data_IF_089733702000
#
_entry.id   IF_089733702000
#
_cell.length_a   1.000
_cell.length_b   1.000
_cell.length_c   1.000
_cell.angle_alpha   90.00
_cell.angle_beta   90.00
_cell.angle_gamma   90.00
#
_symmetry.space_group_name_H-M   'P 1'
#
loop_
_entity.id
_entity.type
_entity.pdbx_description
1 polymer ?
#
# COMPACT_ATOMS: atom_id res chain seq x y z
N UNK A 1 -12.80 -0.34 1.23
CA UNK A 1 -12.49 0.87 0.05
C UNK A 1 -11.09 0.60 -0.55
N UNK A 2 -10.95 0.55 -1.94
CA UNK A 2 -9.68 0.68 -2.41
C UNK A 2 -8.29 1.99 -1.73
N UNK A 3 -7.48 1.85 -1.76
CA UNK A 3 -6.60 2.47 -0.96
C UNK A 3 -5.81 3.22 -2.43
N UNK A 4 -5.78 4.74 -2.39
CA UNK A 4 -5.63 5.66 -2.92
C UNK A 4 -4.41 6.39 -2.86
N UNK A 5 -3.49 6.39 -4.07
CA UNK A 5 -2.20 7.40 -4.14
C UNK A 5 -2.72 8.77 -5.10
N UNK A 6 -2.01 9.93 -4.40
CA UNK A 6 -1.71 10.56 -5.59
C UNK A 6 -1.02 10.58 -6.94
N UNK A 7 -1.77 10.85 -7.92
CA UNK A 7 -0.75 10.76 -9.43
C UNK A 7 -0.80 12.54 -9.86
N UNK A 8 1.11 12.81 -10.12
CA UNK A 8 1.18 14.14 -10.69
C UNK A 8 0.71 14.12 -12.22
N UNK A 9 -0.30 14.93 -12.35
CA UNK A 9 -0.73 15.66 -13.64
C UNK A 9 -0.09 15.54 -15.02
N UNK A 10 1.20 16.17 -14.81
CA UNK A 10 2.53 16.08 -15.68
C UNK A 10 2.83 15.20 -16.31
N UNK A 11 3.80 14.19 -14.74
CA UNK A 11 4.91 13.17 -15.23
C UNK A 11 4.34 11.73 -15.26
N UNK A 12 2.71 11.64 -14.43
CA UNK A 12 2.23 10.67 -13.97
C UNK A 12 3.23 9.85 -12.77
N UNK A 13 4.01 10.84 -11.89
CA UNK A 13 4.80 10.03 -10.66
C UNK A 13 3.63 9.97 -9.74
N UNK A 14 4.00 8.87 -9.16
CA UNK A 14 2.79 8.64 -7.74
C UNK A 14 3.38 8.72 -6.52
N UNK A 15 2.85 9.14 -5.83
CA UNK A 15 3.28 9.86 -4.34
C UNK A 15 2.24 9.32 -3.36
N UNK A 16 2.84 8.95 -1.68
CA UNK A 16 2.03 8.80 -0.76
C UNK A 16 2.79 9.25 0.26
N UNK A 17 2.54 9.88 1.44
CA UNK A 17 1.42 10.40 1.51
C UNK A 17 0.82 11.82 0.46
N UNK A 18 0.30 12.06 -0.13
CA UNK A 18 0.06 13.64 -0.58
C UNK A 18 1.02 14.55 -0.52
N UNK A 19 0.95 15.23 -1.48
CA UNK A 19 2.82 16.38 -1.11
C UNK A 19 1.75 17.40 -1.78
N UNK A 20 2.39 18.99 -2.08
CA UNK A 20 2.26 19.93 -2.35
C UNK A 20 2.37 20.06 -3.94
N UNK A 21 3.72 19.58 -3.94
CA UNK A 21 4.28 19.61 -5.17
C UNK A 21 4.74 17.84 -5.60
N UNK A 22 5.19 18.00 -7.08
CA UNK A 22 5.55 16.40 -7.73
C UNK A 22 7.06 16.44 -7.13
N UNK A 23 7.07 15.80 -6.14
CA UNK A 23 9.08 15.10 -5.99
C UNK A 23 9.90 14.72 -7.28
N UNK A 24 9.22 14.23 -7.62
CA UNK A 24 9.80 13.72 -9.32
C UNK A 24 10.21 15.40 -10.37
N UNK A 25 9.06 16.14 -10.84
CA UNK A 25 8.81 17.13 -11.76
C UNK A 25 8.86 18.59 -11.22
N UNK A 26 8.60 18.48 -9.87
CA UNK A 26 8.22 20.04 -9.13
C UNK A 26 6.49 20.71 -9.80
N UNK A 27 5.89 19.87 -10.42
CA UNK A 27 4.47 20.25 -10.74
C UNK A 27 3.78 20.15 -9.77
N UNK A 28 2.39 20.97 -9.22
CA UNK A 28 1.56 21.40 -7.85
C UNK A 28 0.20 20.75 -8.58
N UNK A 29 -0.13 20.33 -9.93
CA UNK A 29 -1.43 19.38 -9.51
C UNK A 29 -1.10 17.89 -9.78
N UNK A 30 -2.13 17.32 -8.83
CA UNK A 30 -2.53 15.45 -9.65
C UNK A 30 -3.74 15.52 -8.66
N UNK A 31 -4.00 14.13 -9.45
CA UNK A 31 -5.22 13.12 -8.93
C UNK A 31 -5.00 12.55 -8.40
N UNK A 32 -6.39 11.88 -7.38
CA UNK A 32 -5.98 10.42 -7.02
C UNK A 32 -6.48 9.72 -7.72
N UNK A 33 -5.70 8.27 -7.33
CA UNK A 33 -5.79 7.77 -8.44
C UNK A 33 -5.92 5.95 -7.48
N UNK A 34 -6.65 4.99 -7.72
CA UNK A 34 -6.68 3.45 -6.68
C UNK A 34 -5.74 2.92 -7.60
N UNK A 35 -5.00 2.36 -6.23
CA UNK A 35 -3.91 0.97 -6.44
C UNK A 35 -4.42 -0.08 -5.46
N UNK A 36 -4.72 -0.93 -6.13
CA UNK A 36 -5.48 -2.24 -5.63
C UNK A 36 -4.38 -3.34 -4.89
N UNK A 37 -3.37 -3.09 -5.69
CA UNK A 37 -2.21 -4.53 -5.27
C UNK A 37 -1.21 -4.20 -4.56
N UNK A 38 -0.39 -4.67 -3.93
CA UNK A 38 0.73 -4.54 -3.51
C UNK A 38 2.23 -5.71 -3.36
N UNK A 39 3.06 -5.96 -3.54
CA UNK A 39 4.14 -6.65 -3.30
C UNK A 39 4.83 -6.26 -1.91
N UNK A 40 4.99 -7.85 -1.16
CA UNK A 40 5.92 -7.48 0.03
C UNK A 40 7.13 -7.53 -0.39
N UNK A 41 7.72 -6.31 0.63
CA UNK A 41 9.10 -6.56 0.14
C UNK A 41 9.98 -6.57 1.98
N UNK A 42 9.23 -6.58 2.85
CA UNK A 42 9.74 -6.53 4.39
C UNK A 42 8.52 -6.30 5.23
N UNK A 43 8.83 -7.00 6.82
CA UNK A 43 8.09 -7.05 7.57
C UNK A 43 8.57 -6.89 9.06
N UNK A 44 7.98 -6.53 10.15
CA UNK A 44 8.26 -6.44 11.13
C UNK A 44 7.06 -6.69 12.23
N UNK A 45 7.05 -7.31 13.24
CA UNK A 45 5.99 -7.49 14.11
C UNK A 45 6.17 -6.71 15.44
N UNK A 46 5.11 -5.74 15.76
CA UNK A 46 4.83 -4.94 16.90
C UNK A 46 4.28 -5.13 17.64
N UNK A 47 4.64 -5.90 19.07
CA UNK A 47 4.10 -5.97 20.21
C UNK A 47 3.68 -5.14 20.98
N UNK A 48 1.44 -5.77 20.91
CA UNK A 48 0.47 -5.24 21.24
C UNK A 48 0.93 -4.54 23.11
N UNK A 49 0.39 -3.49 23.28
CA UNK A 49 0.19 -3.01 24.88
C UNK A 49 -0.70 -3.70 25.17
N UNK A 50 -1.13 -3.52 26.59
CA UNK A 50 -1.98 -3.72 27.64
C UNK A 50 -3.25 -4.18 26.93
N UNK A 51 -2.79 -5.80 26.61
CA UNK A 51 -3.78 -6.89 26.08
C UNK A 51 -4.42 -6.46 24.76
N UNK A 52 -3.46 -5.83 23.72
CA UNK A 52 -3.66 -5.40 22.69
C UNK A 52 -3.32 -6.42 21.85
N UNK A 53 -3.89 -7.05 20.70
CA UNK A 53 -3.15 -8.14 19.80
C UNK A 53 -1.77 -7.40 19.09
N UNK A 54 -0.93 -8.12 18.50
CA UNK A 54 0.28 -7.69 17.86
C UNK A 54 0.20 -7.28 16.69
N UNK A 55 0.45 -6.19 16.28
CA UNK A 55 0.83 -5.28 15.13
C UNK A 55 1.03 -6.14 13.83
N UNK A 56 1.11 -6.41 13.28
CA UNK A 56 1.98 -6.76 12.09
C UNK A 56 2.10 -5.39 10.76
N UNK A 57 3.39 -5.08 10.63
CA UNK A 57 3.84 -3.77 9.90
C UNK A 57 4.64 -3.85 8.52
N UNK A 58 4.41 -3.83 7.69
CA UNK A 58 4.99 -3.99 6.23
C UNK A 58 5.03 -2.91 5.33
N UNK A 59 6.72 -3.24 4.63
CA UNK A 59 6.74 -2.19 3.76
C UNK A 59 6.65 -2.82 2.50
N UNK A 60 5.64 -2.37 1.87
CA UNK A 60 4.81 -2.87 0.41
C UNK A 60 5.35 -2.09 -0.87
N UNK A 61 5.59 -2.44 -1.98
CA UNK A 61 5.65 -1.54 -3.19
C UNK A 61 3.94 -1.57 -3.90
N UNK A 62 3.28 -0.66 -3.93
CA UNK A 62 2.41 -0.81 -4.52
C UNK A 62 2.45 -0.87 -6.33
N UNK A 63 1.26 -1.47 -6.92
CA UNK A 63 1.76 -1.77 -7.94
C UNK A 63 0.10 -1.42 -9.30
N UNK A 64 0.17 -0.93 -10.61
CA UNK A 64 1.72 -1.72 -10.92
C UNK A 64 2.68 -0.64 -11.22
N UNK A 65 2.77 0.40 -10.78
CA UNK A 65 3.43 1.79 -10.27
C UNK A 65 2.85 2.51 -9.47
N UNK A 66 3.82 2.23 -8.46
CA UNK A 66 3.32 3.15 -6.89
C UNK A 66 4.31 3.46 -6.22
N UNK A 67 4.09 4.09 -5.02
CA UNK A 67 4.89 4.57 -4.01
C UNK A 67 5.15 3.23 -3.46
N UNK A 68 6.68 3.00 -2.40
CA UNK A 68 6.39 2.42 -1.48
C UNK A 68 5.52 3.00 -0.38
N UNK A 69 4.55 2.13 0.51
CA UNK A 69 4.21 2.18 1.35
C UNK A 69 4.33 1.49 2.72
N UNK A 70 4.36 1.93 3.98
CA UNK A 70 4.39 0.85 4.88
C UNK A 70 2.72 0.92 5.42
N UNK A 71 2.63 -0.12 5.57
CA UNK A 71 0.59 -0.63 5.74
C UNK A 71 0.39 -1.82 7.01
N UNK A 72 -0.38 -1.70 7.77
CA UNK A 72 -0.53 -2.30 8.89
C UNK A 72 -1.21 -4.24 7.80
N UNK A 73 -0.23 -5.34 7.82
CA UNK A 73 -1.08 -6.54 7.68
C UNK A 73 -2.19 -6.83 8.36
N UNK A 74 -3.33 -7.67 7.88
CA UNK A 74 -4.32 -8.17 9.05
C UNK A 74 -3.51 -9.76 9.04
N UNK A 75 -3.08 -10.39 8.51
CA UNK A 75 -2.31 -12.00 8.98
C UNK A 75 -0.79 -11.52 8.68
N UNK A 76 -0.23 -12.35 9.12
CA UNK A 76 1.33 -12.96 8.93
C UNK A 76 1.49 -13.21 7.77
N UNK A 77 2.64 -12.28 6.80
CA UNK A 77 3.10 -12.93 5.95
C UNK A 77 3.61 -13.77 5.48
N UNK A 78 3.26 -14.80 4.53
CA UNK A 78 3.88 -15.78 3.54
C UNK A 78 5.66 -16.09 3.77
N UNK A 79 6.02 -14.49 2.94
CA UNK A 79 7.51 -14.43 2.49
C UNK A 79 7.62 -13.24 1.55
N UNK A 80 8.69 -12.51 1.18
CA UNK A 80 8.89 -11.61 0.50
C UNK A 80 8.50 -12.02 -1.02
N UNK A 81 7.92 -11.08 -1.68
CA UNK A 81 7.38 -11.49 -3.15
C UNK A 81 5.82 -11.68 -2.65
N UNK A 82 5.46 -11.76 -1.98
CA UNK A 82 3.63 -12.06 -1.71
C UNK A 82 3.00 -11.09 -2.49
N UNK A 83 2.03 -11.33 -2.91
CA UNK A 83 0.62 -10.26 -3.54
C UNK A 83 -0.11 -10.06 -2.95
N UNK A 84 -0.17 -9.02 -2.35
CA UNK A 84 -1.39 -8.17 -1.18
C UNK A 84 -2.05 -7.17 -1.99
N UNK A 85 -3.33 -7.40 -1.39
CA UNK A 85 -4.84 -6.42 -1.55
C UNK A 85 -4.31 -5.46 -0.94
N UNK A 86 -4.37 -4.36 -1.27
CA UNK A 86 -4.46 -2.87 -0.54
C UNK A 86 -5.92 -2.37 -0.29
N UNK A 87 -6.23 -1.69 0.77
CA UNK A 87 -7.55 -1.36 1.14
C UNK A 87 -7.38 0.17 2.22
N UNK A 88 -7.97 0.61 2.59
CA UNK A 88 -7.94 1.97 3.41
C UNK A 88 -8.91 1.47 4.71
N UNK A 89 -8.76 1.36 5.80
CA UNK A 89 -9.21 1.89 7.19
C UNK A 89 -9.21 2.54 7.80
N UNK A 90 -10.18 3.08 8.04
CA UNK A 90 -10.22 4.82 9.59
C UNK A 90 -9.80 3.74 10.92
N UNK A 91 -8.88 4.53 11.33
CA UNK A 91 -8.33 4.07 12.79
C UNK A 91 -7.90 5.39 13.20
N UNK A 92 -8.48 5.58 14.82
CA UNK A 92 -8.18 6.97 15.30
C UNK A 92 -8.57 8.14 14.58
N UNK A 93 -9.62 8.14 13.42
CA UNK A 93 -9.98 9.17 13.12
C UNK A 93 -9.26 9.67 11.35
N UNK A 94 -7.84 9.09 11.42
CA UNK A 94 -7.38 8.71 9.96
C UNK A 94 -7.46 7.75 9.47
N UNK A 95 -7.40 7.98 7.84
CA UNK A 95 -7.47 6.76 6.96
C UNK A 95 -6.03 6.19 6.94
N UNK A 96 -5.83 4.92 6.85
CA UNK A 96 -4.87 4.15 7.34
C UNK A 96 -4.57 3.25 6.65
N UNK A 97 -3.36 2.59 5.37
CA UNK A 97 -3.17 1.64 4.32
C UNK A 97 -3.39 0.62 5.09
N UNK A 98 -3.75 -0.55 5.08
CA UNK A 98 -4.12 -1.79 5.44
C UNK A 98 -3.63 -2.76 3.87
N UNK A 99 -3.67 -3.96 4.45
CA UNK A 99 -3.03 -4.84 3.18
C UNK A 99 -3.40 -6.16 3.75
N UNK A 100 -3.52 -7.39 2.89
CA UNK A 100 -4.25 -8.82 3.38
C UNK A 100 -3.55 -9.53 2.33
N UNK A 101 -3.60 -10.79 2.42
CA UNK A 101 -2.99 -11.50 1.13
C UNK A 101 -3.62 -11.71 0.57
N UNK A 102 -3.43 -11.90 -1.15
CA UNK A 102 -5.03 -12.36 -1.82
C UNK A 102 -5.20 -13.78 -1.85
N UNK A 103 -6.19 -14.87 -1.92
CA UNK A 103 -6.24 -15.66 -1.85
C UNK A 103 -5.27 -16.64 -3.10
N UNK A 104 -4.70 -18.03 -2.82
CA UNK A 104 -4.19 -18.26 -4.00
C UNK A 104 -5.53 -18.93 -5.09
N UNK A 105 -5.32 -18.04 -5.51
CA UNK A 105 -6.24 -18.31 -7.24
C UNK A 105 -6.31 -16.94 -8.16
N UNK A 106 -6.13 -16.15 -7.87
CA UNK A 106 -6.04 -14.69 -8.35
C UNK A 106 -4.57 -14.30 -9.27
N UNK A 107 -4.05 -15.21 -9.48
CA UNK A 107 -2.43 -15.27 -10.34
C UNK A 107 -3.18 -15.17 -12.09
N UNK A 108 -3.24 -14.15 -12.47
CA UNK A 108 -3.95 -13.62 -13.52
C UNK A 108 -2.92 -14.53 -14.60
N UNK A 109 -3.09 -15.29 -15.43
CA UNK A 109 -2.37 -16.05 -16.44
C UNK A 109 -1.38 -14.98 -17.51
N UNK A 110 0.15 -15.64 -17.23
CA UNK A 110 0.89 -14.19 -18.24
C UNK A 110 0.51 -15.05 -19.87
N UNK A 111 0.33 -14.45 -20.19
CA UNK A 111 0.16 -14.49 -21.99
C UNK A 111 1.34 -14.53 -22.13
N UNK A 112 1.58 -16.43 -22.98
CA UNK A 112 2.50 -16.66 -23.50
C UNK A 112 2.82 -16.22 -24.66
#
# INVERSE_FOLDING_TARGET
MSFSVMECAQCGHRVYPARLWCPACGHERAREVAVEQAELLAWTRVPGKGGDADGVFATVNALPRGPLLVVRLADMPQGVGQRLRLSTRTAHGAALPWAQALPQGDAVPGEG
#
